data_IF_090122827096
#
_entry.id   IF_090122827096
#
_cell.length_a   1.000
_cell.length_b   1.000
_cell.length_c   1.000
_cell.angle_alpha   90.00
_cell.angle_beta   90.00
_cell.angle_gamma   90.00
#
_symmetry.space_group_name_H-M   'P 1'
#
loop_
_entity.id
_entity.type
_entity.pdbx_description
1 polymer ?
#
# COMPACT_ATOMS: atom_id res chain seq x y z
N UNK A 1 20.52 -5.98 9.16
CA UNK A 1 19.26 -5.97 8.71
C UNK A 1 19.07 -4.53 8.32
N UNK A 2 18.75 -4.55 7.27
CA UNK A 2 18.42 -3.21 6.63
C UNK A 2 17.47 -2.43 7.59
N UNK A 3 17.29 -1.33 7.48
CA UNK A 3 15.87 -0.45 8.42
C UNK A 3 14.97 -0.31 7.04
N UNK A 4 14.85 -1.07 6.18
CA UNK A 4 13.94 -0.71 5.05
C UNK A 4 13.08 -1.53 4.43
N UNK A 5 12.04 -0.88 4.10
CA UNK A 5 11.05 -1.88 3.68
C UNK A 5 11.63 -2.32 1.86
N UNK A 6 11.95 -3.88 1.75
CA UNK A 6 12.59 -4.21 0.88
C UNK A 6 11.60 -3.99 -0.09
N UNK A 7 10.36 -3.73 -0.60
CA UNK A 7 9.45 -3.56 -1.93
C UNK A 7 9.84 -2.21 -1.97
N UNK A 8 10.29 -1.38 -1.23
CA UNK A 8 10.97 0.39 -1.14
C UNK A 8 11.92 0.71 -1.93
N UNK A 9 12.37 -0.67 -2.00
CA UNK A 9 14.17 -0.61 -2.90
C UNK A 9 13.96 -1.72 -4.22
N UNK A 10 12.83 -2.27 -4.41
CA UNK A 10 12.60 -2.88 -5.77
C UNK A 10 12.19 -2.02 -7.17
N UNK A 11 13.34 -1.99 -7.84
CA UNK A 11 13.11 -0.85 -9.00
C UNK A 11 11.95 -1.68 -10.09
N UNK A 12 10.73 -1.44 -9.76
CA UNK A 12 9.78 -1.85 -10.70
C UNK A 12 9.65 -1.81 -12.24
N UNK A 13 10.38 -0.89 -12.21
CA UNK A 13 10.53 -0.59 -13.59
C UNK A 13 11.68 -1.16 -13.96
N UNK A 14 12.94 -1.10 -14.05
CA UNK A 14 14.16 -2.07 -14.53
C UNK A 14 13.26 -3.82 -14.47
N UNK A 15 12.56 -4.20 -13.42
CA UNK A 15 12.05 -5.75 -13.38
C UNK A 15 10.97 -5.86 -14.39
N UNK A 16 10.75 -4.92 -15.38
CA UNK A 16 9.62 -5.15 -15.82
C UNK A 16 7.78 -5.09 -15.43
N UNK A 17 7.80 -4.94 -14.13
CA UNK A 17 6.38 -4.98 -13.39
C UNK A 17 5.37 -4.10 -13.80
N UNK A 18 5.38 -3.20 -14.26
CA UNK A 18 4.39 -2.50 -15.30
C UNK A 18 4.00 -2.97 -16.83
N UNK A 19 4.87 -3.57 -17.20
CA UNK A 19 4.79 -4.13 -18.79
C UNK A 19 4.01 -5.87 -18.39
N UNK A 20 4.75 -6.17 -17.11
CA UNK A 20 3.70 -7.66 -17.51
C UNK A 20 3.13 -7.58 -15.96
N UNK A 21 2.21 -6.94 -15.25
CA UNK A 21 1.51 -6.52 -14.24
C UNK A 21 0.60 -7.62 -14.52
N UNK A 22 -0.57 -7.82 -15.54
CA UNK A 22 -1.45 -8.75 -15.29
C UNK A 22 -0.62 -9.97 -15.38
N UNK A 23 0.32 -10.59 -15.81
CA UNK A 23 0.57 -11.90 -15.44
C UNK A 23 1.74 -12.53 -13.96
N UNK A 24 2.47 -10.91 -13.52
CA UNK A 24 2.89 -11.46 -12.15
C UNK A 24 1.65 -11.61 -11.26
N UNK A 25 0.52 -10.72 -11.41
CA UNK A 25 -0.70 -10.62 -10.78
C UNK A 25 -1.19 -12.14 -10.97
N UNK A 26 -1.68 -12.62 -11.83
CA UNK A 26 -1.54 -14.21 -12.58
C UNK A 26 -0.91 -15.26 -11.98
N UNK A 27 0.20 -14.91 -11.70
CA UNK A 27 0.83 -15.87 -10.88
C UNK A 27 0.86 -15.71 -9.63
N UNK A 28 0.52 -14.45 -8.66
CA UNK A 28 0.67 -14.51 -7.00
C UNK A 28 -0.96 -15.25 -6.72
N UNK A 29 -1.69 -14.81 -7.73
CA UNK A 29 -3.13 -15.52 -7.35
C UNK A 29 -3.31 -16.61 -7.65
N UNK A 30 -2.40 -17.31 -8.49
CA UNK A 30 -2.43 -18.91 -8.33
C UNK A 30 -1.72 -19.51 -7.86
N UNK A 31 -0.64 -19.02 -6.66
CA UNK A 31 0.43 -19.23 -6.33
C UNK A 31 1.33 -20.05 -7.08
N UNK A 32 1.80 -19.41 -8.19
CA UNK A 32 2.83 -19.69 -8.99
C UNK A 32 3.95 -18.67 -8.91
N UNK A 33 4.15 -18.27 -7.83
CA UNK A 33 5.41 -17.41 -7.69
C UNK A 33 6.47 -18.19 -7.73
N UNK A 34 7.62 -17.40 -8.42
CA UNK A 34 9.45 -18.13 -8.21
C UNK A 34 9.23 -18.29 -6.90
N UNK A 35 9.90 -19.68 -6.19
CA UNK A 35 10.42 -19.32 -4.64
C UNK A 35 12.22 -18.71 -4.56
N UNK A 36 11.99 -17.75 -5.08
CA UNK A 36 13.39 -16.49 -4.49
C UNK A 36 12.93 -16.02 -3.81
N UNK A 37 14.45 -15.36 -3.06
CA UNK A 37 14.58 -14.89 -1.76
C UNK A 37 13.65 -13.66 -1.10
N UNK A 38 12.85 -13.18 -2.72
CA UNK A 38 12.18 -11.91 -2.33
C UNK A 38 10.51 -12.34 -2.50
N UNK A 39 10.23 -13.77 -2.26
CA UNK A 39 9.02 -14.31 -2.85
C UNK A 39 8.21 -13.88 -1.69
N UNK A 40 8.56 -13.88 -0.35
CA UNK A 40 7.88 -13.56 0.84
C UNK A 40 7.40 -12.12 0.73
N UNK A 41 8.36 -11.27 0.05
CA UNK A 41 7.29 -9.86 0.30
C UNK A 41 6.91 -9.46 -0.83
N UNK A 42 6.82 -10.89 -1.94
CA UNK A 42 5.56 -10.33 -3.44
C UNK A 42 4.33 -11.00 -2.70
N UNK A 43 4.18 -11.42 -1.34
CA UNK A 43 2.83 -11.95 -0.36
C UNK A 43 1.78 -10.84 0.02
N UNK A 44 2.44 -9.76 -0.37
CA UNK A 44 1.80 -8.20 -0.03
C UNK A 44 0.81 -7.92 -0.87
N UNK A 45 1.06 -8.20 -2.09
CA UNK A 45 0.42 -8.47 -3.60
C UNK A 45 -0.88 -9.73 -3.70
N UNK A 46 -1.03 -10.45 -2.57
CA UNK A 46 -1.77 -11.79 -2.81
C UNK A 46 -2.89 -11.60 -1.87
N UNK A 47 -4.32 -12.08 -2.24
CA UNK A 47 -5.33 -12.00 -1.41
C UNK A 47 -5.05 -12.71 0.17
N UNK A 48 -5.64 -12.25 0.96
CA UNK A 48 -5.43 -13.27 2.34
C UNK A 48 -6.18 -12.87 3.44
N UNK A 49 -6.64 -13.81 4.47
CA UNK A 49 -7.29 -13.32 5.55
C UNK A 49 -6.80 -12.69 6.42
N UNK A 50 -5.64 -12.87 6.55
CA UNK A 50 -4.68 -12.12 7.59
C UNK A 50 -3.60 -11.29 6.67
N UNK A 51 -4.02 -10.71 5.64
CA UNK A 51 -3.26 -10.06 5.36
C UNK A 51 -2.62 -8.59 6.08
N UNK A 52 -1.44 -7.92 5.97
CA UNK A 52 -0.05 -8.67 5.04
C UNK A 52 -0.03 -10.19 6.54
N UNK A 53 0.58 -11.00 5.80
CA UNK A 53 1.16 -12.46 6.74
C UNK A 53 2.38 -11.99 7.46
N UNK A 54 1.80 -12.07 8.81
CA UNK A 54 3.10 -11.31 9.89
C UNK A 54 4.10 -12.73 9.99
N UNK A 55 3.94 -14.02 9.55
CA UNK A 55 4.73 -14.82 10.30
C UNK A 55 6.03 -14.62 9.41
N UNK A 56 5.94 -14.44 8.18
CA UNK A 56 6.89 -14.38 7.20
C UNK A 56 7.56 -13.59 7.51
N UNK A 57 7.32 -12.06 7.57
CA UNK A 57 7.76 -10.66 7.97
C UNK A 57 8.87 -10.97 8.79
N UNK A 58 8.14 -11.43 10.34
CA UNK A 58 8.58 -11.28 11.96
C UNK A 58 10.16 -12.67 10.91
N UNK A 59 10.25 -13.70 10.37
CA UNK A 59 11.16 -14.70 10.21
C UNK A 59 12.17 -13.89 9.51
N UNK A 60 11.73 -13.00 8.45
CA UNK A 60 13.04 -12.92 7.56
C UNK A 60 13.77 -11.07 7.76
N UNK A 61 12.63 -10.26 8.67
CA UNK A 61 13.59 -9.12 8.89
C UNK A 61 13.38 -8.83 10.39
N UNK A 62 12.43 -9.97 11.28
CA UNK A 62 12.65 -9.40 12.43
C UNK A 62 11.69 -8.51 13.12
N UNK A 63 10.58 -8.37 12.33
CA UNK A 63 9.77 -7.03 12.52
C UNK A 63 8.39 -7.91 11.98
N UNK A 64 7.20 -7.10 12.57
CA UNK A 64 6.11 -7.88 12.11
C UNK A 64 5.33 -6.18 11.70
N UNK A 65 4.21 -6.26 10.26
CA UNK A 65 3.90 -5.58 10.35
C UNK A 65 2.95 -4.37 11.33
N UNK A 66 2.92 -3.46 10.95
CA UNK A 66 2.45 -2.04 11.59
C UNK A 66 0.92 -1.91 10.78
N UNK A 67 -0.08 -2.89 11.00
CA UNK A 67 -1.43 -2.83 10.71
C UNK A 67 -2.32 -1.37 10.76
N UNK A 68 -2.65 -0.49 10.70
CA UNK A 68 -4.24 0.36 10.76
C UNK A 68 -5.23 -0.13 9.61
N UNK A 69 -6.60 -0.30 10.81
CA UNK A 69 -7.81 -0.65 9.85
C UNK A 69 -8.68 0.69 9.98
N UNK A 70 -9.87 1.19 8.68
CA UNK A 70 -10.14 2.24 8.89
C UNK A 70 -11.48 2.21 7.33
N UNK A 71 -12.33 1.84 7.34
CA UNK A 71 -13.76 2.29 6.41
C UNK A 71 -14.58 3.38 6.16
N UNK A 72 -15.30 3.82 4.71
CA UNK A 72 -15.77 4.51 4.39
C UNK A 72 -16.83 4.71 4.59
N UNK A 73 -17.45 3.61 5.98
CA UNK A 73 -18.82 3.89 6.36
C UNK A 73 -19.78 5.01 6.36
N UNK A 74 -19.33 5.79 6.81
CA UNK A 74 -19.53 7.13 7.16
C UNK A 74 -20.06 8.26 5.35
N UNK A 75 -18.92 7.56 4.83
CA UNK A 75 -19.33 8.46 3.30
C UNK A 75 -18.92 7.65 1.82
N UNK A 76 -19.45 6.32 1.70
CA UNK A 76 -19.50 5.42 0.66
C UNK A 76 -20.27 6.08 -0.49
N UNK A 77 -21.71 7.03 -0.16
CA UNK A 77 -22.18 7.29 -1.15
C UNK A 77 -21.70 8.82 -1.83
N UNK A 78 -20.61 9.20 -0.93
CA UNK A 78 -20.35 10.51 -1.63
C UNK A 78 -19.03 10.11 -2.77
N UNK A 79 -19.27 10.80 -3.87
CA UNK A 79 -18.68 10.87 -5.17
C UNK A 79 -16.60 11.20 -4.36
N UNK A 80 -16.71 11.70 -3.70
CA UNK A 80 -15.41 12.02 -3.26
C UNK A 80 -14.57 10.92 -2.60
N UNK A 81 -13.16 11.02 -2.76
CA UNK A 81 -12.25 10.10 -2.18
C UNK A 81 -11.94 10.33 -0.85
N UNK A 82 -11.46 9.34 0.00
CA UNK A 82 -10.35 9.24 0.89
C UNK A 82 -9.14 9.72 0.74
N UNK A 83 -9.14 11.28 1.88
CA UNK A 83 -7.49 10.90 1.84
C UNK A 83 -7.02 10.99 3.17
N UNK A 84 -5.65 9.43 2.68
CA UNK A 84 -5.14 8.85 4.12
C UNK A 84 -3.96 9.35 4.05
N UNK A 85 -3.45 10.06 5.26
CA UNK A 85 -2.31 10.64 5.77
C UNK A 85 -2.11 8.95 6.69
N UNK A 86 -0.69 9.17 6.42
CA UNK A 86 0.04 7.89 6.79
C UNK A 86 1.50 8.86 7.87
N UNK A 87 1.35 9.28 8.69
CA UNK A 87 2.46 10.06 9.69
C UNK A 87 3.36 9.15 10.45
N UNK A 88 4.57 8.95 9.89
CA UNK A 88 5.26 7.61 10.56
C UNK A 88 6.00 8.14 12.12
N UNK A 89 5.70 7.72 12.63
CA UNK A 89 6.37 7.70 14.58
C UNK A 89 7.91 7.95 14.38
N UNK A 90 8.73 7.36 13.82
CA UNK A 90 9.97 7.82 13.98
C UNK A 90 10.60 8.70 11.89
N UNK A 91 11.17 9.91 12.58
CA UNK A 91 11.77 10.53 11.35
C UNK A 91 12.34 10.12 10.32
N UNK A 92 11.90 10.75 9.04
CA UNK A 92 12.41 10.15 7.94
C UNK A 92 13.55 10.48 7.41
N UNK A 93 14.98 9.44 7.09
CA UNK A 93 15.65 9.83 6.22
C UNK A 93 15.39 10.03 4.98
N UNK A 94 16.06 11.17 4.53
CA UNK A 94 15.20 11.12 2.53
C UNK A 94 15.64 9.73 1.97
N UNK A 95 17.07 9.33 2.37
CA UNK A 95 17.68 8.63 1.68
C UNK A 95 17.33 6.54 2.09
N UNK A 96 16.49 6.39 3.24
CA UNK A 96 15.72 5.82 3.38
C UNK A 96 14.26 5.42 3.24
N UNK A 97 14.41 4.36 2.16
CA UNK A 97 12.71 4.74 1.78
C UNK A 97 11.51 4.10 2.93
N UNK A 98 10.40 4.59 2.88
CA UNK A 98 9.39 4.40 3.50
C UNK A 98 8.36 3.70 2.90
N UNK A 99 7.48 2.66 2.83
CA UNK A 99 6.36 1.81 2.29
C UNK A 99 5.09 1.98 2.94
N UNK A 100 4.22 2.38 2.62
CA UNK A 100 2.68 2.29 3.08
C UNK A 100 2.05 1.25 1.89
N UNK A 101 2.13 -0.20 2.34
CA UNK A 101 1.04 -0.61 1.52
C UNK A 101 -0.71 -0.75 1.74
N UNK A 102 -1.45 -0.67 0.82
CA UNK A 102 -2.92 -0.43 1.10
C UNK A 102 -3.55 -2.28 0.52
N UNK A 103 -4.67 -2.47 1.46
CA UNK A 103 -5.34 -3.25 0.92
C UNK A 103 -6.80 -2.99 1.37
N UNK A 104 -7.79 -3.82 0.29
CA UNK A 104 -9.28 -3.92 0.78
C UNK A 104 -10.31 -4.89 1.21
N UNK A 105 -11.48 -4.74 1.39
CA UNK A 105 -12.12 -5.88 1.10
C UNK A 105 -13.56 -5.16 1.59
N UNK A 106 -14.49 -5.83 1.07
CA UNK A 106 -15.93 -5.56 1.03
C UNK A 106 -16.60 -5.85 2.20
N UNK A 107 -17.58 -4.43 2.81
CA UNK A 107 -17.71 -4.92 4.22
C UNK A 107 -18.78 -6.18 4.31
N UNK A 108 -19.84 -5.83 3.26
CA UNK A 108 -20.70 -7.01 2.77
C UNK A 108 -20.98 -7.99 2.17
N UNK A 109 -19.72 -8.14 1.73
CA UNK A 109 -19.12 -9.47 1.13
C UNK A 109 -19.37 -10.58 2.16
N UNK A 110 -19.60 -12.18 1.49
CA UNK A 110 -19.25 -13.35 1.78
C UNK A 110 -17.91 -13.66 1.80
N UNK A 111 -17.23 -13.29 0.93
CA UNK A 111 -15.84 -13.43 1.16
C UNK A 111 -15.32 -11.60 2.06
N UNK A 112 -14.05 -12.79 3.02
CA UNK A 112 -13.98 -11.73 3.59
C UNK A 112 -12.18 -11.94 3.27
N UNK A 113 -11.72 -11.98 2.09
CA UNK A 113 -10.26 -11.25 1.96
C UNK A 113 -9.98 -10.48 1.99
N UNK A 114 -8.83 -9.58 2.23
CA UNK A 114 -8.19 -8.32 1.75
C UNK A 114 -7.59 -8.57 0.61
N UNK A 115 -7.60 -7.75 0.03
CA UNK A 115 -6.94 -7.54 -1.47
C UNK A 115 -6.38 -6.50 -1.75
N UNK A 116 -5.05 -6.71 -2.02
CA UNK A 116 -4.39 -5.56 -2.65
C UNK A 116 -4.76 -4.61 -3.34
N UNK A 117 -4.75 -3.47 -2.92
CA UNK A 117 -4.94 -2.01 -3.31
C UNK A 117 -3.76 -1.25 -4.49
N UNK A 118 -2.96 -0.81 -3.45
CA UNK A 118 -1.48 -0.39 -3.90
C UNK A 118 -0.70 0.01 -3.02
N UNK A 119 0.28 0.41 -3.54
CA UNK A 119 1.69 0.54 -2.56
C UNK A 119 2.27 2.14 -2.39
N UNK A 120 1.97 3.40 -1.40
CA UNK A 120 2.74 3.74 -1.79
C UNK A 120 4.17 4.28 -0.73
N UNK A 121 5.29 4.63 -1.78
CA UNK A 121 6.43 4.60 -1.58
C UNK A 121 7.05 5.96 -1.45
N UNK A 122 8.00 6.24 -0.14
CA UNK A 122 8.66 7.58 -0.02
C UNK A 122 10.18 7.21 0.09
N UNK A 123 10.82 7.92 -1.29
CA UNK A 123 12.18 7.91 -1.50
C UNK A 123 13.03 9.55 -2.29
N UNK A 124 14.06 9.72 -1.55
CA UNK A 124 15.04 10.81 -1.82
C UNK A 124 13.53 12.22 -2.09
N UNK A 125 12.49 12.25 -1.27
CA UNK A 125 11.72 13.11 -1.22
C UNK A 125 10.58 13.43 -2.06
N UNK A 126 10.76 12.00 -2.50
CA UNK A 126 9.29 12.07 -3.79
C UNK A 126 8.28 10.87 -2.99
N UNK A 127 7.00 10.82 -3.85
CA UNK A 127 6.13 9.47 -3.25
C UNK A 127 5.74 9.11 -4.29
N UNK A 128 5.76 7.92 -5.20
CA UNK A 128 5.59 6.84 -5.72
C UNK A 128 4.34 6.45 -5.24
N UNK A 129 2.90 6.19 -6.30
CA UNK A 129 2.21 5.21 -6.02
C UNK A 129 2.18 4.37 -7.45
N UNK A 130 1.81 2.52 -6.38
CA UNK A 130 1.83 1.51 -7.48
C UNK A 130 0.54 1.08 -7.66
N UNK A 131 -0.55 1.14 -8.31
CA UNK A 131 -1.81 0.02 -8.07
C UNK A 131 -2.40 -1.15 -8.50
N UNK A 132 -2.57 -1.57 -7.75
CA UNK A 132 -3.36 -3.05 -8.43
C UNK A 132 -4.15 -3.39 -9.78
N UNK A 133 -3.68 -2.17 -10.66
CA UNK A 133 -4.41 -2.30 -11.87
C UNK A 133 -2.99 -2.04 -12.65
N UNK A 134 -1.68 -2.44 -12.22
CA UNK A 134 -0.14 -1.65 -12.85
C UNK A 134 -0.02 -0.51 -12.95
N UNK A 135 -1.33 0.79 -12.24
CA UNK A 135 -0.72 2.29 -12.53
C UNK A 135 0.10 2.72 -11.83
N UNK A 136 0.43 3.45 -12.03
CA UNK A 136 1.98 4.13 -11.97
C UNK A 136 1.81 5.69 -11.60
N UNK A 137 2.12 6.40 -10.70
CA UNK A 137 2.07 7.83 -10.13
C UNK A 137 3.15 7.88 -9.59
N UNK A 138 4.05 9.28 -9.08
CA UNK A 138 4.80 10.41 -9.03
C UNK A 138 4.52 11.68 -8.32
N UNK A 139 4.90 11.93 -7.59
CA UNK A 139 4.88 13.18 -7.08
C UNK A 139 6.24 13.30 -5.75
N UNK A 140 6.32 15.04 -5.87
CA UNK A 140 7.22 15.44 -4.82
C UNK A 140 6.67 15.23 -3.39
N UNK A 141 7.20 14.63 -2.41
CA UNK A 141 6.89 14.94 -0.77
C UNK A 141 6.20 16.16 -0.50
N UNK A 142 5.11 16.40 0.12
CA UNK A 142 5.12 17.97 0.48
C UNK A 142 5.36 18.05 1.93
N UNK A 143 5.24 17.13 3.01
CA UNK A 143 5.90 16.58 4.35
C UNK A 143 6.95 15.62 4.95
N UNK A 144 7.85 16.01 5.62
CA UNK A 144 9.29 15.02 5.49
C UNK A 144 8.77 13.86 6.11
N UNK A 145 7.80 13.57 7.27
CA UNK A 145 7.10 12.09 7.59
C UNK A 145 5.95 11.54 7.17
N UNK A 146 5.78 12.38 6.32
CA UNK A 146 3.92 11.83 5.81
C UNK A 146 4.10 11.23 4.22
N UNK A 147 3.74 10.27 4.74
CA UNK A 147 2.90 9.87 3.32
C UNK A 147 1.28 10.18 3.39
N UNK A 148 0.69 10.55 1.98
CA UNK A 148 -0.52 11.65 1.89
C UNK A 148 -0.79 10.51 0.21
N UNK A 149 -1.80 9.52 0.33
CA UNK A 149 -2.61 8.77 -0.78
C UNK A 149 -3.52 9.21 -0.56
N UNK A 150 -4.59 9.59 -1.62
CA UNK A 150 -5.73 8.92 -1.69
C UNK A 150 -6.66 7.12 -2.00
N UNK A 151 -7.46 7.21 -1.43
CA UNK A 151 -8.28 6.17 -1.65
C UNK A 151 -9.83 6.12 -2.04
N UNK A 152 -9.85 5.21 -3.55
CA UNK A 152 -10.97 5.37 -4.07
C UNK A 152 -11.87 5.31 -2.96
N UNK A 153 -13.11 5.69 -2.69
CA UNK A 153 -14.20 4.88 -1.98
C UNK A 153 -14.93 4.47 -3.62
N UNK A 154 -15.09 3.62 -3.50
CA UNK A 154 -16.26 3.25 -4.86
C UNK A 154 -17.27 3.57 -4.20
N UNK A 155 -18.70 3.25 -5.03
CA UNK A 155 -20.07 3.17 -4.58
C UNK A 155 -20.66 2.20 -3.25
N UNK A 156 -19.25 1.92 -2.46
CA UNK A 156 -19.95 0.45 -1.99
C UNK A 156 -18.87 0.77 -0.23
N UNK A 157 -19.33 0.54 0.54
CA UNK A 157 -18.93 0.15 1.97
C UNK A 157 -17.82 -1.02 1.82
N UNK A 158 -16.38 -0.34 2.20
CA UNK A 158 -15.14 -0.89 1.75
C UNK A 158 -14.56 -0.74 3.31
N UNK A 159 -14.13 -1.79 3.67
CA UNK A 159 -12.67 -1.47 5.08
C UNK A 159 -11.69 -1.54 4.33
N UNK A 160 -10.51 -0.54 4.77
CA UNK A 160 -8.85 -0.58 4.30
C UNK A 160 -8.42 -1.05 4.86
N UNK A 161 -7.17 -1.65 4.75
CA UNK A 161 -6.09 -2.23 5.85
C UNK A 161 -4.62 -1.39 5.33
N UNK A 162 -3.76 -0.41 6.09
CA UNK A 162 -2.59 -0.36 5.79
C UNK A 162 -1.76 -0.73 6.77
N UNK A 163 -0.75 -1.16 5.67
CA UNK A 163 0.29 -1.64 6.34
C UNK A 163 2.00 -1.13 6.15
N UNK A 164 2.47 -0.97 6.69
CA UNK A 164 4.02 -0.71 6.76
C UNK A 164 4.78 -1.44 7.70
N UNK A 165 6.33 -1.97 7.50
CA UNK A 165 7.74 -2.54 8.63
C UNK A 165 7.94 -1.22 9.65
N UNK A 166 7.68 -0.21 9.56
CA UNK A 166 7.98 1.13 10.38
C UNK A 166 6.22 1.53 10.78
N UNK A 167 6.42 1.70 12.24
CA UNK A 167 5.14 2.33 12.50
C UNK A 167 5.03 3.74 12.28
N UNK A 168 3.31 3.98 12.34
CA UNK A 168 2.89 5.19 11.38
C UNK A 168 1.37 5.40 12.29
N UNK A 169 0.76 6.07 12.58
CA UNK A 169 -0.28 6.53 12.42
C UNK A 169 -1.18 7.34 11.55
N UNK A 170 -2.72 6.42 11.32
CA UNK A 170 -3.12 6.87 10.37
C UNK A 170 -4.50 7.89 10.59
N UNK A 171 -4.74 9.34 10.31
CA UNK A 171 -5.67 9.81 9.89
C UNK A 171 -6.06 9.88 8.48
N UNK A 172 -7.63 9.71 8.60
CA UNK A 172 -8.35 9.59 7.30
C UNK A 172 -9.49 11.09 7.80
N UNK A 173 -9.52 11.43 6.49
CA UNK A 173 -10.46 12.62 6.23
C UNK A 173 -10.89 12.52 4.68
N UNK A 174 -11.94 13.82 4.57
CA UNK A 174 -12.80 13.40 2.88
C UNK A 174 -12.63 14.94 2.75
N UNK A 175 -11.10 15.41 2.36
CA UNK A 175 -11.20 16.96 1.36
C UNK A 175 -11.75 16.75 0.21
N UNK A 176 -12.48 18.16 -0.23
CA UNK A 176 -12.30 18.07 -1.76
C UNK A 176 -11.08 18.49 -2.29
N UNK A 177 -10.73 17.65 -2.96
CA UNK A 177 -9.24 18.30 -4.12
C UNK A 177 -8.00 19.24 -3.30
N UNK A 178 -7.35 18.22 -2.09
CA UNK A 178 -6.37 18.60 -1.92
C UNK A 178 -5.30 18.12 -2.69
N UNK A 179 -4.44 19.33 -3.53
CA UNK A 179 -3.35 18.91 -4.26
C UNK A 179 -2.17 18.12 -3.77
N UNK A 180 -1.84 18.26 -2.06
CA UNK A 180 -0.24 17.61 -1.47
C UNK A 180 -0.34 16.00 -1.81
N UNK A 181 -1.82 15.25 -2.39
CA UNK A 181 -1.99 13.59 -2.06
C UNK A 181 -1.52 13.02 -3.57
N UNK A 182 -0.82 12.05 -3.57
CA UNK A 182 -0.90 11.35 -4.49
C UNK A 182 -2.10 10.66 -4.66
N UNK A 183 -2.33 10.51 -6.04
CA UNK A 183 -4.17 9.54 -5.91
C UNK A 183 -4.26 8.83 -7.52
N UNK A 184 -4.72 8.08 -8.28
CA UNK A 184 -5.40 7.77 -9.16
C UNK A 184 -6.27 8.80 -9.50
N UNK A 185 -6.57 9.41 -10.98
CA UNK A 185 -7.90 9.91 -11.11
C UNK A 185 -8.61 8.89 -11.77
N UNK A 186 -10.26 8.63 -11.32
CA UNK A 186 -10.89 7.82 -11.55
C UNK A 186 -12.27 8.21 -12.40
#
# INVERSE_FOLDING_TARGET
MLDVDPLAIFDYAANGYFNNFGQIRRKLQLGLEATGFLSPLFKVYRPGFDWPDDGEVAHLYGRAWHGVEFDNSDHWKSKDYGLVRATFREPFDPVEPRAVHIAYRRKHSPDKMWRFYGTTICINGQLELFSEGGAHQRMDQVEPNEIRFRTYFGEREVEFRTASLHAFDVDTSVPHNDKSTIGFEW
#
